data_IF_597218300111
#
_entry.id   IF_597218300111
#
_cell.length_a   1.000
_cell.length_b   1.000
_cell.length_c   1.000
_cell.angle_alpha   90.00
_cell.angle_beta   90.00
_cell.angle_gamma   90.00
#
_symmetry.space_group_name_H-M   'P 1'
#
loop_
_entity.id
_entity.type
_entity.pdbx_description
1 polymer ?
#
# COMPACT_ATOMS: atom_id res chain seq x y z
N UNK A 1 6.56 -17.44 -6.80
CA UNK A 1 6.60 -15.97 -7.49
C UNK A 1 7.60 -16.24 -8.15
N UNK A 2 8.19 -15.54 -9.45
CA UNK A 2 9.41 -15.41 -9.57
C UNK A 2 9.97 -13.83 -9.75
N UNK A 3 11.07 -13.10 -9.23
CA UNK A 3 11.93 -12.35 -8.89
C UNK A 3 11.22 -11.44 -9.99
N UNK A 4 10.36 -10.01 -10.21
CA UNK A 4 10.96 -9.37 -10.46
C UNK A 4 12.04 -8.67 -10.96
N UNK A 5 12.67 -8.51 -12.29
CA UNK A 5 13.93 -8.14 -12.44
C UNK A 5 14.32 -6.51 -12.93
N UNK A 6 13.30 -6.23 -12.99
CA UNK A 6 13.26 -4.27 -13.22
C UNK A 6 11.36 -4.00 -12.45
N UNK A 7 12.04 -2.55 -12.07
CA UNK A 7 10.77 -1.77 -11.66
C UNK A 7 9.80 -1.85 -10.74
N UNK A 8 10.22 -1.88 -9.13
CA UNK A 8 9.03 -1.96 -8.35
C UNK A 8 7.77 -0.91 -8.68
N UNK A 9 6.82 -1.34 -8.50
CA UNK A 9 5.41 -0.86 -8.06
C UNK A 9 5.26 -1.42 -6.77
N UNK A 10 6.05 -0.40 -5.88
CA UNK A 10 6.01 0.07 -4.65
C UNK A 10 5.03 0.93 -3.90
N UNK A 11 3.44 -0.08 -3.77
CA UNK A 11 3.05 0.79 -2.97
C UNK A 11 3.11 0.69 -1.30
N UNK A 12 2.49 1.71 -0.70
CA UNK A 12 2.13 1.74 0.69
C UNK A 12 0.65 1.87 0.78
N UNK A 13 -0.10 1.03 0.82
CA UNK A 13 -1.76 1.05 0.92
C UNK A 13 -2.16 1.18 2.18
N UNK A 14 -2.94 2.22 2.93
CA UNK A 14 -3.40 2.31 3.59
C UNK A 14 -4.68 2.95 4.14
N UNK A 15 -5.64 2.47 5.29
CA UNK A 15 -6.81 2.43 5.46
C UNK A 15 -6.99 3.14 6.55
N UNK A 16 -7.93 4.16 6.96
CA UNK A 16 -8.50 4.86 7.97
C UNK A 16 -9.90 4.49 8.08
N UNK A 17 -10.38 3.76 9.08
CA UNK A 17 -11.95 4.43 9.51
C UNK A 17 -12.31 5.65 9.62
N UNK A 18 -13.56 6.19 9.14
CA UNK A 18 -14.14 7.42 9.47
C UNK A 18 -14.13 7.76 10.92
N UNK A 19 -13.93 6.89 11.55
CA UNK A 19 -14.25 7.46 13.12
C UNK A 19 -13.20 8.04 13.45
N UNK A 20 -11.71 7.17 12.99
CA UNK A 20 -10.58 7.29 13.61
C UNK A 20 -9.41 8.43 12.14
N UNK A 21 -10.67 8.76 11.26
CA UNK A 21 -9.90 10.07 10.45
C UNK A 21 -8.73 10.77 10.37
N UNK A 22 -9.29 11.37 11.82
CA UNK A 22 -8.14 12.47 12.14
C UNK A 22 -6.86 11.75 13.26
N UNK A 23 -6.56 10.59 13.29
CA UNK A 23 -5.77 9.94 13.73
C UNK A 23 -4.10 10.11 12.55
N UNK A 24 -3.34 9.93 13.88
CA UNK A 24 -1.96 10.03 12.56
C UNK A 24 -1.82 8.47 11.89
N UNK A 25 -1.89 7.30 13.21
CA UNK A 25 -1.86 5.92 12.34
C UNK A 25 -2.93 5.72 11.64
N UNK A 26 -2.53 4.82 10.86
CA UNK A 26 -3.76 4.34 10.06
C UNK A 26 -4.82 2.73 10.86
N UNK A 27 -5.79 2.50 10.52
CA UNK A 27 -6.51 1.83 10.91
C UNK A 27 -5.86 0.53 10.76
N UNK A 28 -5.87 0.31 9.29
CA UNK A 28 -5.07 -0.95 9.06
C UNK A 28 -3.91 -0.50 7.96
N UNK A 29 -3.26 -1.22 7.33
CA UNK A 29 -2.11 -1.22 6.34
C UNK A 29 -1.97 -2.56 5.54
N UNK A 30 -1.98 -2.38 3.83
CA UNK A 30 -2.31 -3.35 3.48
C UNK A 30 -0.94 -3.91 3.16
N UNK A 31 -0.68 -5.33 3.10
CA UNK A 31 0.28 -6.19 1.88
C UNK A 31 -0.24 -5.81 0.57
N UNK A 32 0.50 -5.90 -0.46
CA UNK A 32 0.34 -5.41 -1.80
C UNK A 32 0.90 -6.60 -2.30
N UNK A 33 0.16 -7.28 -3.41
CA UNK A 33 0.53 -8.47 -4.07
C UNK A 33 -0.33 -8.21 -5.59
N UNK A 34 1.08 -8.00 -6.16
CA UNK A 34 0.92 -8.13 -7.91
C UNK A 34 0.28 -9.51 -8.07
N UNK A 35 -0.67 -10.02 -9.18
CA UNK A 35 -1.38 -10.98 -9.49
C UNK A 35 -0.59 -11.29 -11.25
N UNK A 36 -0.05 -9.91 -11.41
CA UNK A 36 0.54 -10.08 -12.95
C UNK A 36 -0.43 -10.01 -14.20
N UNK A 37 -1.75 -10.03 -13.96
CA UNK A 37 -2.68 -9.59 -14.83
C UNK A 37 -3.26 -8.32 -14.57
N UNK A 38 -2.56 -7.01 -14.54
CA UNK A 38 -3.36 -5.56 -14.20
C UNK A 38 -3.54 -5.10 -12.81
N UNK A 39 -3.83 -6.28 -12.31
CA UNK A 39 -4.78 -6.00 -11.09
C UNK A 39 -3.95 -6.62 -9.60
N UNK A 40 -3.99 -5.87 -8.47
CA UNK A 40 -3.71 -6.03 -7.05
C UNK A 40 -4.12 -6.85 -6.09
N UNK A 41 -3.88 -7.40 -5.28
CA UNK A 41 -4.35 -7.69 -4.23
C UNK A 41 -4.09 -7.64 -2.87
N UNK A 42 -4.84 -6.86 -1.90
CA UNK A 42 -4.81 -6.16 -0.85
C UNK A 42 -5.03 -7.10 0.39
N UNK A 43 -4.16 -7.38 1.45
CA UNK A 43 -4.18 -8.09 2.12
C UNK A 43 -4.01 -6.85 3.70
N UNK A 44 -4.87 -6.77 4.31
CA UNK A 44 -5.29 -5.83 5.71
C UNK A 44 -4.77 -6.28 6.34
N UNK A 45 -3.64 -5.55 7.52
CA UNK A 45 -3.67 -5.99 9.04
C UNK A 45 -3.65 -4.61 9.54
N UNK A 46 -3.19 -4.63 11.06
CA UNK A 46 -3.31 -3.59 12.09
C UNK A 46 -1.90 -3.37 11.96
N UNK A 47 -1.73 -1.63 12.42
CA UNK A 47 0.01 -1.65 12.47
C UNK A 47 0.16 -2.62 13.53
N UNK A 48 1.54 -2.51 13.91
CA UNK A 48 2.46 -2.65 15.16
C UNK A 48 1.43 -2.05 16.45
N UNK A 49 1.35 -0.63 16.27
CA UNK A 49 1.10 0.52 16.75
C UNK A 49 -0.14 0.36 17.41
N UNK A 50 -1.06 -0.29 16.21
CA UNK A 50 -2.10 -0.73 16.81
C UNK A 50 -2.80 -2.32 16.91
N UNK A 51 -2.42 -2.70 18.19
CA UNK A 51 -2.37 -4.10 18.05
C UNK A 51 -4.21 -4.47 18.22
N UNK A 52 -4.80 -3.49 18.45
CA UNK A 52 -6.61 -3.62 18.39
C UNK A 52 -7.10 -2.71 17.50
N UNK A 53 -8.28 -3.42 17.08
CA UNK A 53 -9.35 -2.64 16.69
C UNK A 53 -10.00 -1.83 17.05
N UNK A 54 -10.76 -0.43 17.03
CA UNK A 54 -11.70 0.18 17.64
C UNK A 54 -13.08 -0.76 17.81
N UNK A 55 -13.28 -0.78 19.04
CA UNK A 55 -15.19 -1.37 18.88
C UNK A 55 -16.14 -0.31 18.16
N UNK A 56 -15.34 0.85 18.25
CA UNK A 56 -16.87 2.01 17.36
C UNK A 56 -16.64 2.13 16.32
N UNK A 57 -15.47 1.45 15.45
CA UNK A 57 -15.27 1.60 13.41
C UNK A 57 -16.78 1.89 12.76
N UNK A 58 -17.10 2.92 12.34
CA UNK A 58 -18.20 2.98 11.25
C UNK A 58 -18.02 1.91 10.06
N UNK A 59 -16.83 1.10 10.36
CA UNK A 59 -16.76 0.19 9.06
C UNK A 59 -16.94 0.72 7.60
N UNK A 60 -16.44 1.73 7.16
CA UNK A 60 -16.32 2.87 6.39
C UNK A 60 -15.59 4.24 6.46
N UNK A 61 -14.91 4.10 5.31
CA UNK A 61 -13.22 5.07 5.47
C UNK A 61 -12.54 5.40 4.30
N UNK A 62 -11.54 6.15 4.19
CA UNK A 62 -10.64 6.14 3.14
C UNK A 62 -9.75 5.69 3.17
N UNK A 63 -9.22 5.07 1.40
CA UNK A 63 -7.94 4.70 1.36
C UNK A 63 -7.20 5.45 0.87
N UNK A 64 -6.02 5.08 1.19
CA UNK A 64 -4.90 5.89 0.96
C UNK A 64 -3.83 5.38 0.65
N UNK A 65 -2.78 5.25 -1.14
CA UNK A 65 -2.69 4.50 -2.07
C UNK A 65 -1.18 6.23 -2.04
N UNK A 66 -0.46 5.60 -1.51
CA UNK A 66 1.13 5.93 -1.83
C UNK A 66 2.06 5.02 -2.76
N UNK A 67 2.63 6.04 -3.46
CA UNK A 67 3.65 5.26 -4.25
C UNK A 67 5.13 5.69 -4.06
N UNK A 68 5.63 4.52 -3.29
CA UNK A 68 6.73 4.44 -2.52
C UNK A 68 7.61 4.47 -3.75
N UNK A 69 8.31 5.29 -4.22
CA UNK A 69 9.48 5.67 -4.76
C UNK A 69 10.74 4.52 -4.70
N UNK A 70 10.98 3.36 -5.46
CA UNK A 70 12.33 2.75 -5.83
C UNK A 70 12.67 3.68 -6.39
N UNK A 71 14.66 3.82 -6.39
CA UNK A 71 15.48 4.43 -7.10
C UNK A 71 15.52 4.00 -8.43
N UNK A 72 14.44 2.76 -8.52
CA UNK A 72 14.47 2.16 -10.17
C UNK A 72 13.37 3.15 -11.32
N UNK A 73 12.82 4.25 -11.14
CA UNK A 73 12.71 4.93 -12.37
C UNK A 73 13.65 5.30 -13.09
N UNK A 74 14.83 5.04 -12.86
CA UNK A 74 15.79 5.36 -13.57
C UNK A 74 16.23 4.41 -14.34
N UNK A 75 15.65 3.10 -14.21
CA UNK A 75 16.25 1.81 -15.20
C UNK A 75 14.77 0.96 -15.59
N UNK A 76 13.63 2.13 -16.24
CA UNK A 76 13.27 1.93 -17.46
C UNK A 76 14.19 1.53 -18.36
N UNK A 77 13.63 0.67 -19.56
CA UNK A 77 14.59 0.69 -20.57
C UNK A 77 14.49 1.75 -21.05
N UNK A 78 16.47 2.35 -22.28
CA UNK A 78 15.83 3.72 -22.28
C UNK A 78 15.09 3.30 -24.28
N UNK A 79 14.52 2.63 -24.95
CA UNK A 79 13.93 2.91 -25.90
C UNK A 79 12.17 3.25 -25.63
N UNK A 80 11.76 2.97 -23.99
CA UNK A 80 10.58 3.64 -23.89
C UNK A 80 10.69 5.00 -23.17
N UNK A 81 11.76 5.85 -23.36
CA UNK A 81 11.69 7.16 -23.33
C UNK A 81 12.09 8.19 -24.08
N UNK A 82 11.97 7.70 -25.18
CA UNK A 82 13.10 8.33 -26.64
C UNK A 82 11.06 8.73 -27.19
N UNK A 83 10.15 9.08 -26.86
CA UNK A 83 9.19 9.32 -27.17
C UNK A 83 8.45 9.96 -26.44
N UNK A 84 8.94 10.63 -24.74
CA UNK A 84 8.56 11.28 -23.93
C UNK A 84 8.69 12.66 -24.52
N UNK A 85 7.26 13.26 -24.79
CA UNK A 85 7.67 15.08 -25.24
C UNK A 85 7.71 15.47 -24.12
N UNK A 86 7.32 14.94 -22.98
CA UNK A 86 7.17 16.04 -21.48
C UNK A 86 7.50 14.91 -20.34
N UNK A 87 8.45 15.72 -19.30
CA UNK A 87 8.78 14.77 -17.83
C UNK A 87 7.19 14.18 -17.76
N UNK A 88 6.91 13.11 -17.38
CA UNK A 88 5.85 12.20 -16.71
C UNK A 88 5.99 12.90 -15.35
N UNK A 89 4.38 13.32 -15.10
CA UNK A 89 4.02 13.62 -13.89
C UNK A 89 3.25 11.87 -13.24
N UNK A 90 4.13 11.92 -11.84
CA UNK A 90 3.57 10.78 -11.63
C UNK A 90 2.24 11.44 -10.33
N UNK A 91 1.33 11.29 -9.65
CA UNK A 91 0.79 11.45 -8.95
C UNK A 91 0.84 10.19 -7.65
N UNK A 92 1.96 10.92 -6.72
CA UNK A 92 2.81 10.16 -5.55
C UNK A 92 1.47 9.63 -4.49
N UNK A 93 0.85 10.23 -4.25
CA UNK A 93 -0.73 9.66 -3.50
C UNK A 93 -2.12 10.13 -4.48
N UNK A 94 -2.76 8.71 -4.14
CA UNK A 94 -4.09 9.00 -4.68
C UNK A 94 -5.02 8.43 -2.97
N UNK A 95 -6.13 9.03 -3.14
CA UNK A 95 -7.04 9.07 -2.03
C UNK A 95 -8.55 8.30 -2.82
N UNK A 96 -8.62 7.52 -2.18
CA UNK A 96 -10.41 7.01 -2.19
C UNK A 96 -11.39 7.08 -1.29
N UNK A 97 -12.37 7.62 -1.33
CA UNK A 97 -13.32 7.86 0.41
C UNK A 97 -14.57 6.85 0.33
N UNK A 98 -15.18 6.83 1.02
CA UNK A 98 -15.82 5.52 0.99
C UNK A 98 -16.07 4.48 0.86
N UNK A 99 -15.34 3.95 1.38
CA UNK A 99 -14.76 2.84 1.27
C UNK A 99 -14.87 1.52 2.38
N UNK A 100 -15.98 0.45 2.18
CA UNK A 100 -16.42 -0.17 3.15
C UNK A 100 -14.76 -0.85 3.67
N UNK A 101 -15.38 -1.32 4.91
CA UNK A 101 -13.61 -1.73 5.90
C UNK A 101 -13.76 -2.95 5.11
N UNK A 102 -12.51 -3.07 4.91
CA UNK A 102 -11.76 -4.45 4.58
C UNK A 102 -11.61 -5.26 5.27
N UNK A 103 -11.38 -6.75 5.38
CA UNK A 103 -10.98 -7.89 6.45
C UNK A 103 -9.56 -7.62 6.66
N UNK A 104 -9.72 -6.81 8.04
CA UNK A 104 -8.56 -6.84 8.46
C UNK A 104 -7.90 -7.60 9.67
N UNK A 105 -6.56 -8.08 9.37
CA UNK A 105 -6.05 -9.21 10.22
C UNK A 105 -5.31 -8.31 11.33
N UNK A 106 -5.27 -9.05 12.99
CA UNK A 106 -4.43 -8.41 13.79
C UNK A 106 -3.44 -8.91 13.53
N UNK A 107 -2.15 -7.32 13.82
CA UNK A 107 -0.77 -7.92 13.94
C UNK A 107 0.23 -8.67 14.52
N UNK A 108 0.12 -9.75 14.23
CA UNK A 108 1.12 -10.80 14.90
C UNK A 108 2.69 -10.41 14.98
N UNK A 109 3.39 -10.33 16.15
CA UNK A 109 4.39 -9.65 15.93
C UNK A 109 5.29 -11.16 16.05
N UNK A 110 6.33 -11.13 14.98
CA UNK A 110 7.30 -12.34 14.62
C UNK A 110 7.60 -12.77 15.81
N UNK A 111 7.27 -14.28 15.95
CA UNK A 111 7.46 -15.09 17.58
C UNK A 111 9.34 -15.69 17.21
N UNK A 112 9.77 -15.74 15.82
CA UNK A 112 11.64 -15.92 15.71
C UNK A 112 11.78 -14.98 14.54
N UNK A 113 12.95 -14.29 14.82
CA UNK A 113 13.41 -13.72 13.97
C UNK A 113 14.87 -14.84 13.26
N UNK A 114 15.07 -15.19 12.08
CA UNK A 114 16.08 -15.77 11.54
C UNK A 114 17.58 -14.16 10.92
N UNK A 115 18.17 -13.88 11.41
CA UNK A 115 19.19 -12.54 11.12
C UNK A 115 20.50 -13.53 10.77
N UNK A 116 20.43 -14.82 10.03
CA UNK A 116 21.37 -15.14 9.52
C UNK A 116 21.56 -14.56 7.65
#
# INVERSE_FOLDING_TARGET
GKEKSRGGDEFYVAYFDDWEKDEIDPTAVALVQDRDDGTFELKFATTPMRRHLNPNRRGVGTLHIFFQYTCGIGNLSPKSKELWKSAGASDLHFTAEAIPEPPIQIFQPPTQYNLS
#
